data_IF_169140312507
#
_entry.id   IF_169140312507
#
_cell.length_a   1.000
_cell.length_b   1.000
_cell.length_c   1.000
_cell.angle_alpha   90.00
_cell.angle_beta   90.00
_cell.angle_gamma   90.00
#
_symmetry.space_group_name_H-M   'P 1'
#
loop_
_entity.id
_entity.type
_entity.pdbx_description
1 polymer ?
#
# COMPACT_ATOMS: atom_id res chain seq x y z
N UNK A 1 9.00 4.31 -49.90
CA UNK A 1 7.87 4.62 -49.69
C UNK A 1 7.85 5.45 -49.05
N UNK A 2 7.12 6.59 -49.46
CA UNK A 2 6.26 7.73 -49.11
C UNK A 2 5.62 7.74 -47.89
N UNK A 3 6.30 8.50 -46.82
CA UNK A 3 5.45 8.61 -45.44
C UNK A 3 4.14 9.13 -45.34
N UNK A 4 3.56 9.23 -46.67
CA UNK A 4 2.46 10.28 -46.15
C UNK A 4 0.78 10.22 -45.69
N UNK A 5 1.05 8.86 -45.13
CA UNK A 5 0.19 8.33 -44.48
C UNK A 5 0.03 9.17 -42.81
N UNK A 6 1.44 9.64 -42.32
CA UNK A 6 1.73 10.51 -41.14
C UNK A 6 1.28 11.95 -41.26
N UNK A 7 0.40 12.67 -40.71
CA UNK A 7 -0.02 13.28 -40.72
C UNK A 7 -0.14 14.07 -39.08
N UNK A 8 0.68 15.51 -39.38
CA UNK A 8 0.42 15.72 -37.75
C UNK A 8 -1.65 16.24 -37.69
N UNK A 9 -2.05 15.69 -36.54
CA UNK A 9 -3.34 16.33 -36.33
C UNK A 9 -3.70 17.60 -35.79
N UNK A 10 -4.51 18.57 -36.06
CA UNK A 10 -4.53 19.81 -35.57
C UNK A 10 -5.40 19.65 -33.73
N UNK A 11 -4.63 20.05 -33.53
CA UNK A 11 -5.31 19.97 -31.80
C UNK A 11 -4.36 19.36 -30.86
N UNK A 12 -3.99 18.26 -31.20
CA UNK A 12 -2.80 17.29 -30.74
C UNK A 12 -1.22 18.52 -30.21
N UNK A 13 -1.42 18.75 -29.08
CA UNK A 13 -0.07 19.67 -28.84
C UNK A 13 1.15 18.76 -28.91
N UNK A 14 2.42 19.73 -29.18
CA UNK A 14 3.64 18.81 -29.37
C UNK A 14 4.10 18.37 -27.78
N UNK A 15 4.58 17.64 -27.91
CA UNK A 15 5.18 17.12 -26.10
C UNK A 15 6.37 17.83 -26.30
N UNK A 16 6.14 18.58 -24.90
CA UNK A 16 6.95 20.21 -24.88
C UNK A 16 8.03 19.68 -23.75
N UNK A 17 8.18 17.56 -23.15
CA UNK A 17 8.97 17.44 -22.37
C UNK A 17 9.55 16.53 -22.66
N UNK A 18 11.06 15.51 -22.98
CA UNK A 18 11.59 14.35 -23.52
C UNK A 18 11.15 13.33 -22.08
N UNK A 19 10.63 12.32 -22.64
CA UNK A 19 10.07 11.36 -21.40
C UNK A 19 11.63 10.02 -21.70
N UNK A 20 12.00 10.14 -20.86
CA UNK A 20 12.53 9.21 -20.09
C UNK A 20 11.84 8.08 -19.62
N UNK A 21 11.21 6.99 -20.52
CA UNK A 21 10.32 6.08 -20.62
C UNK A 21 9.01 6.03 -20.06
N UNK A 22 8.11 5.16 -19.94
CA UNK A 22 6.92 4.82 -19.43
C UNK A 22 6.58 3.81 -18.54
N UNK A 23 7.83 3.62 -17.89
CA UNK A 23 7.61 2.46 -16.36
C UNK A 23 6.80 2.97 -15.33
N UNK A 24 6.91 2.13 -14.54
CA UNK A 24 5.95 2.15 -13.53
C UNK A 24 6.43 2.74 -12.40
N UNK A 25 6.37 3.51 -11.42
CA UNK A 25 7.69 4.21 -10.70
C UNK A 25 7.86 3.81 -9.46
N UNK A 26 8.76 2.65 -9.51
CA UNK A 26 9.16 2.33 -7.69
C UNK A 26 9.60 3.22 -7.18
N UNK A 27 9.34 3.38 -6.02
CA UNK A 27 10.42 4.05 -4.81
C UNK A 27 10.97 3.38 -4.09
N UNK A 28 12.25 3.45 -3.62
CA UNK A 28 13.03 3.07 -2.98
C UNK A 28 12.97 2.84 -1.57
N UNK A 29 13.24 1.74 -0.51
CA UNK A 29 13.28 1.31 0.60
C UNK A 29 13.53 2.51 1.51
N UNK A 30 12.39 2.97 2.55
CA UNK A 30 12.53 4.27 3.38
C UNK A 30 11.37 4.90 4.18
N UNK A 31 11.43 5.77 4.90
CA UNK A 31 10.97 6.98 5.17
C UNK A 31 10.33 7.80 4.64
N UNK A 32 9.23 8.50 4.30
CA UNK A 32 8.87 9.52 3.11
C UNK A 32 7.56 10.32 3.76
N UNK A 33 8.11 11.76 3.99
CA UNK A 33 6.98 12.41 3.93
C UNK A 33 5.88 11.83 2.78
N UNK A 34 4.59 12.07 2.99
CA UNK A 34 3.32 12.35 2.41
C UNK A 34 2.47 12.37 2.98
N UNK A 35 1.40 13.25 1.83
CA UNK A 35 0.01 13.58 2.52
C UNK A 35 -1.30 13.14 1.86
N UNK A 36 -2.23 12.49 2.58
CA UNK A 36 -3.00 11.86 2.26
C UNK A 36 -4.22 13.16 1.38
N UNK A 37 -3.94 12.15 0.31
CA UNK A 37 -5.11 12.90 -0.82
C UNK A 37 -6.67 12.02 -1.05
N UNK A 38 -6.82 10.95 -0.59
CA UNK A 38 -8.19 10.25 -0.78
C UNK A 38 -7.65 9.02 0.20
N UNK A 39 -8.81 8.94 1.33
CA UNK A 39 -9.01 7.75 2.01
C UNK A 39 -10.51 7.28 1.80
N UNK A 40 -11.18 6.26 0.75
CA UNK A 40 -12.36 6.00 0.84
C UNK A 40 -12.61 3.85 1.25
N UNK A 41 -13.68 3.94 1.20
CA UNK A 41 -13.85 2.41 1.27
C UNK A 41 -14.01 2.13 -0.22
N UNK A 42 -13.70 0.44 0.27
CA UNK A 42 -14.13 -0.23 -1.19
C UNK A 42 -14.47 -1.22 -0.84
N UNK A 43 -15.81 -1.66 -1.24
CA UNK A 43 -16.26 -3.00 -1.12
C UNK A 43 -15.68 -3.97 -1.95
N UNK A 44 -15.45 -5.48 -1.55
CA UNK A 44 -15.54 -6.88 -2.77
C UNK A 44 -16.59 -6.79 -3.23
N UNK A 45 -15.92 -7.42 -4.44
CA UNK A 45 -17.30 -7.77 -5.86
C UNK A 45 -17.23 -9.02 -5.22
N UNK A 46 -16.63 -9.74 -4.60
CA UNK A 46 -17.16 -11.50 -4.43
C UNK A 46 -17.52 -11.59 -2.89
N UNK A 47 -17.31 -11.04 -1.92
CA UNK A 47 -17.18 -11.27 -0.85
C UNK A 47 -17.87 -9.98 0.27
N UNK A 48 -17.86 -9.82 1.19
CA UNK A 48 -18.15 -9.19 2.48
C UNK A 48 -16.98 -8.34 2.69
N UNK A 49 -15.72 -8.60 1.86
CA UNK A 49 -14.67 -8.14 2.54
C UNK A 49 -14.21 -6.21 2.40
N UNK A 50 -13.93 -5.09 3.00
CA UNK A 50 -14.36 -3.62 2.71
C UNK A 50 -12.28 -3.79 2.99
N UNK A 51 -12.13 -2.81 2.06
CA UNK A 51 -11.01 -2.08 2.17
C UNK A 51 -11.04 -0.90 2.06
N UNK A 52 -9.62 -0.07 2.68
CA UNK A 52 -9.75 1.49 2.70
C UNK A 52 -8.37 1.55 1.35
N UNK A 53 -9.18 2.50 0.30
CA UNK A 53 -7.98 2.75 -1.13
C UNK A 53 -7.73 4.10 -0.41
N UNK A 54 -6.40 4.43 -0.06
CA UNK A 54 -5.56 5.28 0.35
C UNK A 54 -4.65 6.46 -1.09
N UNK A 55 -4.71 7.29 -1.29
CA UNK A 55 -3.84 7.66 -2.06
C UNK A 55 -2.48 8.60 -1.62
N UNK A 56 -1.28 8.77 -1.01
CA UNK A 56 -0.69 9.13 -0.54
C UNK A 56 0.19 9.85 -1.70
N UNK A 57 0.20 11.25 -2.02
CA UNK A 57 0.96 12.29 -2.26
C UNK A 57 2.48 12.47 -2.05
N UNK A 58 3.42 11.88 -1.95
CA UNK A 58 4.92 12.19 -1.40
C UNK A 58 5.59 13.25 -2.52
N UNK A 59 6.71 13.48 -2.03
CA UNK A 59 7.90 14.55 -2.60
C UNK A 59 7.85 14.51 -3.72
N UNK A 60 8.00 15.29 -4.92
CA UNK A 60 8.30 15.06 -6.15
C UNK A 60 7.06 15.02 -7.18
N UNK A 61 5.81 15.62 -6.71
CA UNK A 61 4.64 15.40 -7.29
C UNK A 61 4.40 13.72 -7.73
N UNK A 62 4.90 12.90 -6.67
CA UNK A 62 4.68 11.23 -7.06
C UNK A 62 3.71 10.86 -6.12
N UNK A 63 3.02 10.20 -6.74
CA UNK A 63 1.71 9.25 -6.10
C UNK A 63 1.57 8.15 -5.41
N UNK A 64 1.48 7.55 -4.54
CA UNK A 64 1.50 6.57 -4.57
C UNK A 64 0.16 5.37 -3.67
N UNK A 65 -0.45 5.21 -4.21
CA UNK A 65 -1.91 3.80 -4.11
C UNK A 65 -1.59 3.02 -3.61
N UNK A 66 -2.07 2.41 -1.84
CA UNK A 66 -2.82 1.54 -1.38
C UNK A 66 -3.57 1.48 -1.15
N UNK A 67 -4.10 -0.28 -1.58
CA UNK A 67 -5.53 -0.57 -1.01
C UNK A 67 -5.71 -1.66 0.30
N UNK A 68 -5.70 -1.09 1.30
CA UNK A 68 -4.96 -2.08 2.43
C UNK A 68 -6.78 -3.13 2.95
N UNK A 69 -7.02 -3.80 2.82
CA UNK A 69 -8.20 -4.74 3.09
C UNK A 69 -7.93 -5.11 4.77
N UNK A 70 -9.35 -4.27 5.47
CA UNK A 70 -9.45 -4.30 6.55
C UNK A 70 -10.19 -4.92 7.28
N UNK A 71 -11.14 -6.22 6.47
CA UNK A 71 -11.84 -7.11 6.78
C UNK A 71 -11.79 -8.26 6.21
N UNK A 72 -11.85 -9.71 6.32
CA UNK A 72 -11.62 -10.71 5.95
C UNK A 72 -13.09 -10.58 4.68
N UNK A 73 -13.15 -11.84 3.97
CA UNK A 73 -14.28 -12.61 3.36
C UNK A 73 -15.46 -12.63 4.24
N UNK A 74 -15.33 -12.44 5.32
CA UNK A 74 -16.79 -12.36 6.61
C UNK A 74 -17.02 -11.28 6.51
N UNK A 75 -16.84 -10.12 6.37
CA UNK A 75 -16.75 -8.92 7.06
C UNK A 75 -15.83 -8.54 8.36
N UNK A 76 -15.32 -9.31 8.68
CA UNK A 76 -14.77 -9.50 10.08
C UNK A 76 -13.27 -8.43 9.85
N UNK A 77 -12.55 -7.93 10.91
CA UNK A 77 -11.67 -7.80 11.15
C UNK A 77 -10.55 -8.17 11.79
N UNK A 78 -10.54 -9.12 12.31
CA UNK A 78 -9.58 -10.44 12.86
C UNK A 78 -10.00 -11.81 12.12
N UNK A 79 -9.26 -12.41 12.99
CA UNK A 79 -8.72 -13.78 12.46
C UNK A 79 -8.23 -14.66 14.05
N UNK A 80 -8.38 -16.01 14.04
CA UNK A 80 -8.18 -16.58 15.12
C UNK A 80 -6.57 -17.14 14.61
N UNK A 81 -5.44 -16.90 14.99
CA UNK A 81 -4.33 -17.35 15.16
C UNK A 81 -3.96 -18.55 15.54
N UNK A 82 -3.65 -19.25 14.47
CA UNK A 82 -3.25 -20.67 14.96
C UNK A 82 -2.37 -21.73 15.44
N UNK A 83 -1.72 -21.03 16.18
CA UNK A 83 -0.45 -21.66 16.92
C UNK A 83 -0.71 -21.22 18.22
N UNK A 84 -1.64 -19.94 18.75
CA UNK A 84 -1.72 -19.39 19.77
C UNK A 84 -3.34 -20.00 20.52
N UNK A 85 -3.74 -19.89 19.19
CA UNK A 85 -6.06 -19.79 19.47
C UNK A 85 -6.18 -18.74 19.63
N UNK A 86 -5.51 -17.60 19.81
CA UNK A 86 -6.18 -16.18 19.98
C UNK A 86 -6.72 -15.51 18.76
N UNK A 87 -7.14 -14.58 18.94
CA UNK A 87 -8.12 -13.50 18.15
C UNK A 87 -7.12 -12.54 18.00
N UNK A 88 -7.02 -12.25 17.13
CA UNK A 88 -5.60 -11.54 16.27
C UNK A 88 -6.32 -10.41 15.52
N UNK A 89 -6.21 -8.97 15.29
CA UNK A 89 -6.79 -7.86 14.38
C UNK A 89 -5.90 -8.74 12.81
N UNK A 90 -6.17 -8.43 11.59
CA UNK A 90 -6.03 -8.60 10.70
C UNK A 90 -5.17 -7.54 10.38
N UNK A 91 -3.05 -7.91 9.36
CA UNK A 91 -2.17 -6.67 9.41
C UNK A 91 -3.01 -5.41 8.58
N UNK A 92 -3.71 -5.55 7.81
CA UNK A 92 -4.36 -4.34 6.93
C UNK A 92 -5.56 -3.92 7.89
N UNK A 93 -5.96 -4.22 8.84
CA UNK A 93 -6.99 -3.36 9.70
C UNK A 93 -5.92 -2.39 10.57
N UNK A 94 -4.90 -3.19 11.46
CA UNK A 94 -4.17 -3.04 12.18
C UNK A 94 -3.20 -1.54 11.19
N UNK A 95 -2.67 -1.86 10.63
CA UNK A 95 -1.80 -0.77 9.39
C UNK A 95 -2.98 0.62 8.92
N UNK A 96 -4.41 0.53 8.77
CA UNK A 96 -5.48 1.45 8.42
C UNK A 96 -5.36 2.41 9.78
N UNK A 97 -6.04 1.39 10.81
CA UNK A 97 -5.76 1.79 12.18
C UNK A 97 -4.89 3.15 13.04
N UNK A 98 -3.26 2.46 12.46
CA UNK A 98 -2.04 3.35 12.23
C UNK A 98 -2.42 4.37 11.85
N UNK A 99 -2.81 4.23 10.61
CA UNK A 99 -2.24 5.58 9.53
C UNK A 99 -4.02 6.48 10.60
N UNK A 100 -5.02 6.17 10.82
CA UNK A 100 -6.01 7.02 11.49
C UNK A 100 -5.44 7.94 12.72
N UNK A 101 -4.77 6.63 13.22
CA UNK A 101 -4.74 7.23 14.48
C UNK A 101 -3.12 8.45 14.76
N UNK A 102 -2.27 8.29 13.55
CA UNK A 102 -0.89 9.07 13.53
C UNK A 102 -1.48 10.51 12.67
N UNK A 103 -2.46 10.03 11.73
CA UNK A 103 -3.04 11.47 11.09
C UNK A 103 -3.93 12.21 11.91
N UNK A 104 -4.83 11.58 12.55
CA UNK A 104 -6.34 12.41 13.35
C UNK A 104 -6.04 12.22 15.14
N UNK A 105 -5.32 11.29 15.67
CA UNK A 105 -5.40 11.12 17.26
C UNK A 105 -6.77 10.28 17.40
N UNK A 106 -7.38 10.16 16.17
CA UNK A 106 -8.45 9.01 16.58
C UNK A 106 -8.53 7.59 16.40
N UNK A 107 -9.37 6.59 16.58
CA UNK A 107 -9.03 5.04 16.37
C UNK A 107 -9.60 5.35 15.17
N UNK A 108 -9.34 4.20 14.17
CA UNK A 108 -10.25 3.98 12.93
C UNK A 108 -12.01 4.36 12.72
N UNK A 109 -12.16 3.11 14.12
CA UNK A 109 -13.35 3.00 14.54
C UNK A 109 -14.64 4.32 14.80
N UNK A 110 -13.72 5.35 15.15
CA UNK A 110 -14.27 6.38 15.50
C UNK A 110 -14.50 7.59 14.67
N UNK A 111 -13.91 7.13 13.08
CA UNK A 111 -14.52 7.81 12.11
C UNK A 111 -15.17 7.88 11.15
N UNK A 112 -16.22 8.82 11.14
CA UNK A 112 -17.34 8.63 9.99
C UNK A 112 -17.35 9.13 8.54
N UNK A 113 -17.58 8.21 8.12
CA UNK A 113 -17.35 8.19 6.64
C UNK A 113 -18.46 9.25 5.79
N UNK A 114 -18.10 10.00 4.82
CA UNK A 114 -18.57 10.55 4.02
C UNK A 114 -19.04 10.49 2.81
N UNK A 115 -20.29 10.63 2.24
CA UNK A 115 -20.70 10.40 0.71
C UNK A 115 -20.18 11.28 -0.14
N UNK A 116 -19.55 10.93 -1.18
CA UNK A 116 -18.60 11.66 -2.18
C UNK A 116 -18.63 11.11 -3.21
N UNK A 117 -18.24 11.78 -4.39
CA UNK A 117 -18.23 11.45 -5.57
C UNK A 117 -16.92 12.10 -6.11
N UNK A 118 -16.29 10.82 -6.61
CA UNK A 118 -14.75 11.52 -7.02
C UNK A 118 -14.07 10.49 -8.25
N UNK A 119 -13.69 11.31 -8.98
CA UNK A 119 -13.18 10.15 -10.18
C UNK A 119 -12.20 8.88 -10.01
N UNK A 120 -12.53 8.09 -10.51
CA UNK A 120 -11.73 6.19 -9.87
C UNK A 120 -11.42 5.77 -11.71
N UNK A 121 -10.73 5.08 -11.93
CA UNK A 121 -9.99 4.64 -12.60
C UNK A 121 -11.86 3.45 -13.14
N UNK A 122 -12.36 3.49 -14.35
CA UNK A 122 -12.88 2.41 -14.17
C UNK A 122 -12.37 1.53 -15.49
N UNK A 123 -12.18 0.56 -14.96
CA UNK A 123 -11.31 -0.71 -16.05
C UNK A 123 -12.01 -1.64 -17.60
N UNK A 124 -13.93 -1.12 -17.39
CA UNK A 124 -14.77 -1.50 -18.20
C UNK A 124 -14.95 -0.41 -19.36
N UNK A 125 -14.86 0.70 -18.64
CA UNK A 125 -14.70 2.37 -19.67
C UNK A 125 -13.18 2.31 -19.99
N UNK A 126 -12.09 2.00 -19.54
CA UNK A 126 -11.06 2.54 -19.95
C UNK A 126 -10.56 3.93 -19.50
N UNK A 127 -11.13 4.63 -18.63
CA UNK A 127 -10.98 5.87 -18.24
C UNK A 127 -11.33 6.06 -16.82
N UNK A 128 -11.24 7.47 -16.25
CA UNK A 128 -11.82 7.77 -15.31
C UNK A 128 -12.66 8.00 -15.12
N UNK A 129 -14.16 7.78 -14.32
CA UNK A 129 -15.36 8.08 -13.83
C UNK A 129 -15.76 8.72 -12.79
N UNK A 130 -17.01 9.47 -12.28
CA UNK A 130 -17.37 10.02 -11.16
C UNK A 130 -17.97 8.38 -10.52
N UNK A 131 -17.40 8.27 -9.51
CA UNK A 131 -17.93 6.89 -8.58
C UNK A 131 -18.27 7.42 -7.07
N UNK A 132 -19.84 7.16 -6.48
CA UNK A 132 -19.43 7.56 -5.23
C UNK A 132 -19.43 6.63 -4.00
N UNK A 133 -18.26 7.36 -3.47
CA UNK A 133 -17.69 6.16 -2.32
C UNK A 133 -17.91 7.02 -0.81
N UNK A 134 -17.33 5.84 0.19
CA UNK A 134 -17.58 6.52 1.10
C UNK A 134 -16.33 6.95 1.52
N UNK A 135 -15.87 8.28 2.13
CA UNK A 135 -14.46 8.88 2.21
C UNK A 135 -14.39 8.94 3.46
N UNK A 136 -13.19 8.97 4.16
CA UNK A 136 -12.93 9.35 5.72
C UNK A 136 -12.65 10.65 5.24
N UNK A 137 -13.35 11.64 5.28
CA UNK A 137 -12.69 13.03 5.36
C UNK A 137 -11.80 13.41 6.42
N UNK A 138 -11.98 12.96 7.34
CA UNK A 138 -10.49 13.25 8.52
C UNK A 138 -9.08 13.03 8.28
N UNK A 139 -9.42 12.25 7.50
CA UNK A 139 -8.13 11.62 7.19
C UNK A 139 -7.42 12.31 5.79
N UNK A 140 -8.02 13.11 5.10
CA UNK A 140 -7.86 13.58 4.14
C UNK A 140 -7.39 15.02 4.36
N UNK A 141 -6.11 15.56 3.16
CA UNK A 141 -5.37 16.26 3.69
C UNK A 141 -4.62 16.39 4.75
N UNK A 142 -4.39 15.86 5.02
CA UNK A 142 -3.29 15.38 6.55
C UNK A 142 -1.93 14.85 6.07
N UNK A 143 -1.26 14.85 6.93
CA UNK A 143 0.18 14.83 6.69
C UNK A 143 0.28 13.37 7.83
N UNK A 144 1.70 12.74 6.79
CA UNK A 144 2.43 11.83 7.61
C UNK A 144 3.52 10.90 7.16
N UNK A 145 4.51 10.38 7.68
CA UNK A 145 5.30 9.82 7.20
C UNK A 145 4.65 7.89 7.25
N UNK A 146 4.82 7.95 5.81
CA UNK A 146 4.94 6.45 5.83
C UNK A 146 6.18 6.06 5.35
N UNK A 147 6.10 4.45 5.81
CA UNK A 147 7.58 3.56 5.90
C UNK A 147 7.03 2.44 5.05
N UNK A 148 8.12 2.32 3.82
CA UNK A 148 8.00 1.77 2.83
C UNK A 148 8.67 1.00 2.37
N UNK A 149 8.74 -0.46 2.17
CA UNK A 149 9.41 -1.31 1.48
C UNK A 149 9.43 -1.44 -0.03
N UNK A 150 10.63 -1.33 -0.76
CA UNK A 150 10.81 -2.12 -2.15
C UNK A 150 10.10 -3.87 -2.24
N UNK A 151 9.71 -4.42 -3.18
CA UNK A 151 9.73 -5.91 -3.33
C UNK A 151 9.42 -6.34 -4.30
N UNK A 152 10.03 -7.34 -4.25
CA UNK A 152 10.16 -8.21 -5.55
C UNK A 152 9.83 -9.82 -5.39
N UNK A 153 8.82 -9.75 -6.32
CA UNK A 153 7.80 -10.75 -6.20
C UNK A 153 7.29 -11.26 -7.57
N UNK A 154 6.68 -12.14 -7.56
CA UNK A 154 6.56 -13.18 -9.07
C UNK A 154 4.85 -12.32 -9.52
N UNK A 155 4.82 -12.37 -11.07
CA UNK A 155 3.76 -11.82 -11.57
C UNK A 155 2.78 -12.63 -11.74
N UNK A 156 1.18 -12.31 -11.33
CA UNK A 156 0.30 -12.99 -11.32
C UNK A 156 -0.66 -12.91 -12.31
N UNK A 157 -1.21 -14.18 -13.42
CA UNK A 157 -1.43 -14.51 -14.49
C UNK A 157 -3.34 -15.40 -14.33
N UNK A 158 -4.12 -15.01 -14.16
CA UNK A 158 -5.25 -15.67 -14.07
C UNK A 158 -5.40 -16.89 -14.93
N UNK A 159 -5.42 -17.57 -14.10
CA UNK A 159 -5.49 -19.35 -15.11
C UNK A 159 -6.83 -19.73 -15.37
N UNK A 160 -6.73 -19.73 -16.87
CA UNK A 160 -8.06 -19.69 -17.32
C UNK A 160 -9.30 -21.26 -17.22
N UNK A 161 -8.21 -22.05 -16.82
CA UNK A 161 -8.87 -23.74 -16.22
C UNK A 161 -9.36 -23.00 -15.09
N UNK A 162 -9.00 -22.95 -13.55
CA UNK A 162 -9.45 -22.57 -13.05
C UNK A 162 -9.60 -21.39 -12.07
N UNK A 163 -9.53 -20.21 -13.01
CA UNK A 163 -10.38 -18.82 -12.42
C UNK A 163 -9.16 -18.43 -11.48
N UNK A 164 -8.03 -19.08 -10.97
CA UNK A 164 -7.71 -18.70 -10.03
C UNK A 164 -6.41 -17.88 -10.84
N UNK A 165 -5.62 -16.70 -9.82
CA UNK A 165 -4.52 -16.24 -10.16
C UNK A 165 -3.06 -16.87 -9.24
N UNK A 166 -2.36 -17.12 -10.45
CA UNK A 166 -1.31 -18.43 -9.88
C UNK A 166 0.38 -17.12 -10.37
N UNK A 167 1.21 -17.72 -9.46
CA UNK A 167 2.56 -17.02 -10.03
C UNK A 167 3.19 -17.03 -11.46
N UNK A 168 3.06 -16.61 -12.07
CA UNK A 168 4.16 -17.18 -13.35
C UNK A 168 5.74 -16.91 -13.13
N UNK A 169 6.17 -17.32 -13.88
CA UNK A 169 7.85 -16.84 -14.33
C UNK A 169 8.54 -15.80 -14.25
N UNK A 170 7.49 -15.09 -14.31
CA UNK A 170 8.39 -13.11 -14.42
C UNK A 170 8.17 -12.83 -13.16
N UNK A 171 8.98 -11.93 -12.67
CA UNK A 171 9.04 -11.02 -11.57
C UNK A 171 8.59 -9.40 -11.85
N UNK A 172 8.37 -8.98 -11.09
CA UNK A 172 7.63 -7.54 -10.98
C UNK A 172 8.53 -6.90 -9.14
N UNK A 173 8.57 -5.75 -9.38
CA UNK A 173 8.72 -4.83 -8.49
C UNK A 173 7.71 -4.09 -7.91
N UNK A 174 7.45 -3.91 -6.77
CA UNK A 174 6.20 -3.69 -6.16
C UNK A 174 6.92 -2.29 -4.75
N UNK A 175 6.16 -1.81 -4.39
CA UNK A 175 5.96 -0.95 -3.43
C UNK A 175 5.22 -1.33 -2.10
N UNK A 176 5.23 -1.88 -0.89
CA UNK A 176 4.35 -1.95 0.08
C UNK A 176 4.71 -1.04 1.53
N UNK A 177 3.88 -0.43 2.09
CA UNK A 177 3.30 0.27 3.04
C UNK A 177 3.46 -1.01 4.24
N UNK A 178 4.74 -0.55 5.05
CA UNK A 178 5.07 -1.80 6.10
C UNK A 178 4.86 -1.08 7.59
N UNK A 179 4.24 0.73 7.84
CA UNK A 179 4.07 1.45 8.76
C UNK A 179 4.16 3.04 8.77
N UNK A 180 3.63 3.52 9.35
CA UNK A 180 3.24 5.31 9.43
C UNK A 180 3.94 5.48 10.58
N UNK A 181 4.36 6.73 10.79
CA UNK A 181 4.60 7.79 11.62
C UNK A 181 4.07 8.83 11.68
N UNK A 182 3.36 9.89 12.46
CA UNK A 182 3.30 11.06 12.41
C UNK A 182 4.34 11.71 12.32
N UNK A 183 4.08 13.12 11.64
CA UNK A 183 4.83 13.95 11.21
C UNK A 183 5.89 14.25 12.28
N UNK A 184 5.80 14.37 13.35
CA UNK A 184 7.05 14.45 14.23
C UNK A 184 7.83 13.08 14.40
N UNK A 185 7.36 12.05 13.71
CA UNK A 185 7.94 10.46 13.37
C UNK A 185 7.85 9.63 14.57
N UNK A 186 6.94 9.76 15.49
CA UNK A 186 6.36 8.72 16.22
C UNK A 186 5.62 7.60 15.63
N UNK A 187 5.11 6.42 16.05
CA UNK A 187 4.58 5.53 15.64
C UNK A 187 2.95 5.97 16.63
N UNK A 188 2.06 4.97 15.77
CA UNK A 188 0.90 4.91 16.83
C UNK A 188 1.15 4.28 18.32
N UNK A 189 1.62 3.34 18.11
CA UNK A 189 1.76 3.05 19.81
C UNK A 189 2.75 3.63 20.42
N UNK A 190 3.52 4.69 19.71
CA UNK A 190 4.95 5.47 20.27
C UNK A 190 3.86 6.99 20.98
N UNK A 191 2.89 7.43 20.34
CA UNK A 191 1.93 8.38 19.98
C UNK A 191 1.15 7.98 21.16
N UNK A 192 0.36 7.32 21.40
CA UNK A 192 -0.65 6.09 22.18
C UNK A 192 0.07 6.81 23.66
N UNK A 193 1.29 5.73 23.83
CA UNK A 193 2.19 5.91 25.25
C UNK A 193 3.01 7.22 25.50
N UNK A 194 2.49 8.64 24.82
CA UNK A 194 3.11 9.57 25.05
C UNK A 194 4.89 9.57 24.95
N UNK A 195 5.59 8.94 24.24
CA UNK A 195 6.81 8.79 24.05
C UNK A 195 7.75 9.68 24.11
N UNK A 196 8.71 10.17 24.41
CA UNK A 196 9.51 11.48 24.66
C UNK A 196 10.53 11.09 23.33
N UNK A 197 11.18 9.75 22.85
CA UNK A 197 11.91 9.44 21.88
C UNK A 197 11.88 8.89 20.61
N UNK A 198 12.45 8.99 19.87
CA UNK A 198 12.10 8.48 18.49
C UNK A 198 12.80 7.24 17.88
N UNK A 199 12.55 6.09 18.74
CA UNK A 199 13.41 5.04 18.40
C UNK A 199 13.49 4.08 17.56
N UNK A 200 11.67 4.11 17.42
CA UNK A 200 11.34 2.84 16.34
C UNK A 200 11.45 4.21 14.85
N UNK A 201 11.33 4.99 14.52
CA UNK A 201 12.10 5.74 12.97
C UNK A 201 13.60 5.41 12.88
N UNK A 202 14.39 5.88 13.60
CA UNK A 202 15.70 5.77 13.70
C UNK A 202 15.93 4.12 13.49
N UNK A 203 15.36 2.97 14.39
CA UNK A 203 16.09 1.51 13.85
C UNK A 203 14.92 1.09 12.19
N UNK A 204 14.07 2.15 12.42
CA UNK A 204 13.59 1.32 10.70
C UNK A 204 13.79 2.19 9.93
N UNK A 205 14.34 3.60 9.69
CA UNK A 205 15.77 3.67 8.48
C UNK A 205 16.88 2.69 8.54
N UNK A 206 17.12 2.62 9.90
CA UNK A 206 18.47 1.63 9.65
C UNK A 206 18.52 0.36 8.87
N UNK A 207 17.09 0.00 8.69
CA UNK A 207 16.88 -1.46 8.66
C UNK A 207 16.34 -1.68 7.11
N UNK A 208 15.42 0.05 6.82
CA UNK A 208 14.80 -0.25 5.34
C UNK A 208 15.66 0.88 4.72
N UNK A 209 16.80 1.04 4.23
CA UNK A 209 17.48 1.76 3.40
C UNK A 209 17.11 1.47 1.79
N UNK A 210 17.97 2.63 1.41
CA UNK A 210 17.13 2.72 -0.14
C UNK A 210 17.76 1.40 -1.31
N UNK A 211 18.66 0.95 -0.62
CA UNK A 211 19.02 -0.39 -1.07
C UNK A 211 18.73 -1.50 -0.86
N UNK A 212 17.67 -1.92 0.54
CA UNK A 212 16.97 -2.83 1.41
C UNK A 212 15.84 -2.88 -0.16
N UNK A 213 15.74 -4.56 -0.13
CA UNK A 213 14.69 -4.91 -1.12
C UNK A 213 14.35 -6.66 -0.36
N UNK A 214 12.53 -6.13 -0.25
CA UNK A 214 12.16 -7.72 0.03
C UNK A 214 11.94 -8.47 -1.08
N UNK A 215 12.81 -9.87 -1.08
CA UNK A 215 12.65 -10.89 -2.04
C UNK A 215 11.41 -11.74 -1.34
N UNK A 216 10.45 -12.14 -2.54
CA UNK A 216 9.35 -12.55 -1.90
C UNK A 216 9.26 -13.96 -3.18
N UNK A 217 10.17 -13.68 -4.19
CA UNK A 217 10.68 -15.09 -5.17
C UNK A 217 11.29 -15.92 -4.22
N UNK A 218 11.92 -16.27 -3.09
CA UNK A 218 12.68 -17.43 -2.71
C UNK A 218 11.38 -17.74 -1.70
N UNK A 219 10.76 -18.69 -2.20
CA UNK A 219 10.10 -19.39 -1.15
C UNK A 219 10.92 -19.91 0.12
N UNK A 220 10.14 -19.66 1.15
CA UNK A 220 10.46 -20.41 2.31
C UNK A 220 10.82 -21.39 2.36
N UNK A 221 12.06 -22.38 2.03
CA UNK A 221 11.97 -23.63 2.12
C UNK A 221 11.43 -24.59 3.34
N UNK A 222 10.05 -25.20 2.96
CA UNK A 222 9.63 -26.06 3.48
C UNK A 222 10.10 -26.89 4.84
N UNK A 223 9.24 -26.50 5.97
CA UNK A 223 9.69 -26.77 7.25
C UNK A 223 9.96 -28.27 6.96
N UNK A 224 10.85 -28.87 7.16
CA UNK A 224 11.52 -30.46 6.74
C UNK A 224 12.56 -31.10 6.72
N UNK A 225 13.64 -29.91 7.21
CA UNK A 225 15.02 -30.49 7.41
C UNK A 225 15.61 -29.54 8.55
N UNK A 226 16.07 -30.38 9.61
CA UNK A 226 17.27 -29.25 10.30
C UNK A 226 18.62 -29.50 9.92
N UNK A 227 18.50 -27.81 9.73
CA UNK A 227 19.81 -27.77 9.76
C UNK A 227 19.83 -25.90 10.26
N UNK A 228 20.69 -25.80 11.03
CA UNK A 228 20.85 -24.41 12.11
C UNK A 228 21.07 -23.41 10.90
N UNK A 229 19.64 -22.78 10.63
CA UNK A 229 19.39 -21.73 9.31
C UNK A 229 19.64 -20.03 10.27
N UNK A 230 21.37 -20.01 9.63
CA UNK A 230 21.83 -18.20 10.32
C UNK A 230 20.33 -17.26 9.34
N UNK A 231 19.06 -17.59 9.44
CA UNK A 231 17.78 -16.78 9.28
C UNK A 231 18.61 -15.41 9.92
N UNK A 232 18.34 -14.58 8.74
CA UNK A 232 18.60 -12.99 8.89
C UNK A 232 16.97 -13.05 9.92
N UNK A 233 16.81 -12.71 10.67
CA UNK A 233 15.47 -12.55 12.07
C UNK A 233 15.47 -11.13 11.78
N UNK A 234 14.58 -10.88 11.14
CA UNK A 234 13.72 -9.43 11.35
C UNK A 234 13.29 -9.71 12.81
N UNK A 235 14.32 -8.70 13.55
CA UNK A 235 13.60 -8.54 14.47
C UNK A 235 12.19 -8.16 14.89
N UNK A 236 11.60 -8.77 15.25
CA UNK A 236 10.38 -8.91 16.37
C UNK A 236 10.27 -7.62 16.72
N UNK A 237 9.66 -6.41 16.54
CA UNK A 237 9.69 -5.07 17.14
C UNK A 237 8.07 -5.25 17.78
N UNK A 238 8.30 -6.28 18.64
CA UNK A 238 6.95 -6.15 19.74
C UNK A 238 8.08 -6.56 20.96
#
# INVERSE_FOLDING_TARGET
>A
MALDFLQKKAGIGETTQDKIGGGSFIINSGAYPAKVTKAYLQQSNSSSAVAIVFEFKLPDDKTLNETIWVTNGKGENFYVDQKSGKPAYLPGFELASNIAYVTTGKELAALTPEDKVIEIYNSELKKKAPTPVKMLMDIVDTELIVGIQKVVEFKQAKNQATGKYEDTAETRETNEIVNVFNIAGFTALEAKSEAKELDFIIKFKEVYTAEFVRDKTKKAKAAGTTTPNQGVTTPSLF
#
